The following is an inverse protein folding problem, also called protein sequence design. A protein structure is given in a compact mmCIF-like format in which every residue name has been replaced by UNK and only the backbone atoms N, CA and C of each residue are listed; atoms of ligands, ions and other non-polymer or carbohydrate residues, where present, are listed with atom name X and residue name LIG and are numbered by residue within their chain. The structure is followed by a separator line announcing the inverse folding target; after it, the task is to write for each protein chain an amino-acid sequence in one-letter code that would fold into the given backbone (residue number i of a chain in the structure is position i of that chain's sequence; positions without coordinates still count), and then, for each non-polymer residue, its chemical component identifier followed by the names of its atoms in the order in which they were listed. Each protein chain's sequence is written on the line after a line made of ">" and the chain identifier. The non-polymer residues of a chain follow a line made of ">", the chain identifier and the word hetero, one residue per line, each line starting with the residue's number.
data_IF_703225829731
#
_entry.id   IF_703225829731
#
_cell.length_a   1.000
_cell.length_b   1.000
_cell.length_c   1.000
_cell.angle_alpha   90.00
_cell.angle_beta   90.00
_cell.angle_gamma   90.00
#
_symmetry.space_group_name_H-M   'P 1'
#
loop_
_entity.id
_entity.type
_entity.pdbx_description
1 polymer ?
#
# COMPACT_ATOMS: atom_id res chain seq x y z
N UNK A 1 -42.49 -47.14 -53.71
CA UNK A 1 -41.62 -48.20 -54.06
C UNK A 1 -40.34 -47.74 -52.51
N UNK A 2 -41.08 -47.53 -51.27
CA UNK A 2 -40.66 -48.87 -50.35
C UNK A 2 -39.11 -48.50 -49.87
N UNK A 3 -38.89 -48.20 -48.64
CA UNK A 3 -39.58 -48.87 -47.56
C UNK A 3 -39.34 -48.18 -46.65
N UNK A 4 -40.35 -48.24 -45.47
CA UNK A 4 -40.27 -47.72 -44.28
C UNK A 4 -39.50 -48.82 -43.01
N UNK A 5 -38.49 -48.18 -41.95
CA UNK A 5 -38.73 -48.52 -40.79
C UNK A 5 -38.26 -47.63 -39.98
N UNK A 6 -39.33 -47.63 -38.89
CA UNK A 6 -39.44 -47.22 -37.57
C UNK A 6 -39.05 -48.01 -36.51
N UNK A 7 -37.42 -48.17 -35.53
CA UNK A 7 -37.36 -48.38 -34.12
C UNK A 7 -36.42 -47.29 -33.24
N UNK A 8 -37.30 -46.69 -32.12
CA UNK A 8 -37.12 -46.09 -31.01
C UNK A 8 -35.46 -46.25 -30.54
N UNK A 9 -35.22 -45.66 -29.94
CA UNK A 9 -33.90 -45.07 -28.45
C UNK A 9 -33.54 -44.31 -28.21
N UNK A 10 -34.26 -43.26 -27.38
CA UNK A 10 -34.14 -42.27 -26.57
C UNK A 10 -33.48 -41.38 -26.18
N UNK A 11 -34.08 -40.48 -25.90
CA UNK A 11 -33.54 -38.68 -25.95
C UNK A 11 -32.22 -38.62 -25.12
N UNK A 12 -30.87 -37.87 -25.69
CA UNK A 12 -29.84 -37.64 -25.69
C UNK A 12 -30.44 -35.81 -24.93
N UNK A 13 -30.55 -35.72 -23.87
CA UNK A 13 -31.17 -34.69 -23.05
C UNK A 13 -29.82 -33.72 -23.95
N UNK A 14 -30.82 -32.38 -24.37
CA UNK A 14 -30.11 -31.22 -24.73
C UNK A 14 -30.58 -30.47 -23.71
N UNK A 15 -29.00 -29.90 -22.84
CA UNK A 15 -29.01 -28.60 -21.70
C UNK A 15 -29.53 -27.17 -22.61
N UNK A 16 -30.57 -26.56 -21.55
CA UNK A 16 -31.19 -25.66 -22.35
C UNK A 16 -30.14 -24.06 -22.05
N UNK A 17 -30.15 -23.45 -23.43
CA UNK A 17 -29.30 -22.79 -22.90
C UNK A 17 -30.69 -21.08 -22.23
N UNK A 18 -30.17 -21.26 -20.90
CA UNK A 18 -30.26 -19.94 -20.09
C UNK A 18 -29.91 -18.47 -20.99
N UNK A 19 -30.47 -17.98 -21.31
CA UNK A 19 -30.17 -17.09 -22.14
C UNK A 19 -30.90 -15.86 -20.84
N UNK A 20 -29.86 -14.78 -20.16
CA UNK A 20 -30.60 -13.84 -19.83
C UNK A 20 -29.60 -13.14 -17.76
N UNK A 21 -28.90 -12.55 -18.72
CA UNK A 21 -28.62 -11.76 -17.68
C UNK A 21 -29.06 -10.81 -17.31
N UNK A 22 -29.98 -10.47 -16.07
CA UNK A 22 -30.68 -9.52 -16.18
C UNK A 22 -30.30 -7.96 -16.66
N UNK A 23 -31.40 -7.40 -17.44
CA UNK A 23 -31.01 -5.37 -17.78
C UNK A 23 -30.85 -5.09 -16.28
N UNK A 24 -31.20 -5.37 -15.29
CA UNK A 24 -31.05 -4.57 -13.86
C UNK A 24 -29.95 -4.62 -13.38
N UNK A 25 -28.63 -5.29 -13.30
CA UNK A 25 -27.92 -5.45 -13.03
C UNK A 25 -26.41 -5.10 -14.00
N UNK A 26 -26.05 -4.37 -14.94
CA UNK A 26 -25.67 -3.90 -16.26
C UNK A 26 -26.40 -2.30 -16.08
N UNK A 27 -27.50 -2.46 -15.91
CA UNK A 27 -27.77 -0.59 -14.93
C UNK A 27 -27.16 -0.01 -13.96
N UNK A 28 -27.43 -1.06 -12.82
CA UNK A 28 -26.65 -0.42 -11.78
C UNK A 28 -24.91 -0.19 -11.80
N UNK A 29 -24.21 -0.89 -12.54
CA UNK A 29 -22.98 -1.04 -12.81
C UNK A 29 -22.40 0.29 -13.88
N UNK A 30 -23.28 0.70 -14.64
CA UNK A 30 -23.51 1.94 -15.69
C UNK A 30 -23.69 3.28 -14.75
N UNK A 31 -24.74 3.03 -13.98
CA UNK A 31 -25.19 4.41 -13.30
C UNK A 31 -24.02 4.79 -12.39
N UNK A 32 -23.20 3.63 -11.78
CA UNK A 32 -22.49 4.11 -10.67
C UNK A 32 -21.06 4.38 -11.55
N UNK A 33 -20.62 3.99 -12.63
CA UNK A 33 -19.61 4.25 -13.12
C UNK A 33 -19.93 5.33 -14.17
N UNK A 34 -20.73 5.79 -14.56
CA UNK A 34 -21.04 6.89 -14.74
C UNK A 34 -21.54 8.52 -14.29
N UNK A 35 -21.73 7.94 -12.58
CA UNK A 35 -22.10 8.70 -11.57
C UNK A 35 -20.28 9.40 -11.00
N UNK A 36 -19.23 8.09 -11.02
CA UNK A 36 -18.11 8.88 -10.77
C UNK A 36 -17.33 9.55 -12.18
N UNK A 37 -17.45 8.88 -12.99
CA UNK A 37 -17.23 9.92 -14.45
C UNK A 37 -18.17 11.36 -14.68
N UNK A 38 -19.15 11.54 -14.27
CA UNK A 38 -19.91 13.02 -14.17
C UNK A 38 -18.77 13.67 -13.13
N UNK A 39 -18.74 12.92 -12.00
CA UNK A 39 -17.89 13.85 -10.54
C UNK A 39 -16.57 14.37 -10.75
N UNK A 40 -16.21 13.59 -12.03
CA UNK A 40 -14.31 13.95 -12.61
C UNK A 40 -14.17 14.99 -13.65
N UNK A 41 -15.76 14.88 -14.41
CA UNK A 41 -15.47 15.59 -15.53
C UNK A 41 -16.22 16.73 -15.88
N UNK A 42 -16.85 17.66 -14.60
CA UNK A 42 -16.62 18.71 -14.87
C UNK A 42 -15.56 20.02 -14.03
N UNK A 43 -14.27 19.80 -15.45
CA UNK A 43 -13.67 20.40 -15.31
C UNK A 43 -14.04 21.20 -17.07
N UNK A 44 -14.81 22.34 -16.57
CA UNK A 44 -14.59 23.60 -17.85
C UNK A 44 -13.16 24.03 -17.91
N UNK A 45 -13.11 24.33 -18.95
CA UNK A 45 -11.85 24.71 -20.02
C UNK A 45 -11.63 26.30 -19.46
N UNK A 46 -10.57 26.57 -17.98
CA UNK A 46 -10.33 27.69 -18.19
C UNK A 46 -9.66 28.47 -19.41
N UNK A 47 -9.69 29.46 -19.52
CA UNK A 47 -8.82 30.51 -20.43
C UNK A 47 -7.00 30.57 -20.29
N UNK A 48 -6.91 30.29 -21.21
CA UNK A 48 -4.90 30.39 -21.47
C UNK A 48 -4.39 31.13 -20.85
N UNK A 49 -4.08 31.70 -19.73
CA UNK A 49 -3.25 32.58 -19.52
C UNK A 49 -2.05 31.88 -18.29
N UNK A 50 -1.69 30.61 -18.09
CA UNK A 50 -1.04 29.88 -17.35
C UNK A 50 0.24 29.27 -18.17
N UNK A 51 -0.05 28.73 -19.01
CA UNK A 51 1.41 28.63 -19.34
C UNK A 51 2.84 27.76 -18.92
N UNK A 52 2.65 29.37 -18.77
CA UNK A 52 4.46 29.37 -17.92
C UNK A 52 4.45 28.77 -16.43
N UNK A 53 3.69 28.89 -15.66
CA UNK A 53 3.51 28.68 -14.33
C UNK A 53 3.50 27.36 -14.45
N UNK A 54 2.72 26.68 -14.71
CA UNK A 54 2.52 24.80 -15.16
C UNK A 54 4.21 24.17 -14.86
N UNK A 55 5.51 24.39 -16.09
CA UNK A 55 6.83 23.59 -15.40
C UNK A 55 7.18 23.96 -14.53
N UNK A 56 7.06 25.40 -13.75
CA UNK A 56 8.02 25.81 -12.37
C UNK A 56 7.58 24.65 -11.36
N UNK A 57 6.08 24.58 -11.27
CA UNK A 57 5.68 24.62 -10.27
C UNK A 57 5.94 22.80 -9.82
N UNK A 58 6.17 22.34 -11.68
CA UNK A 58 5.67 20.52 -11.53
C UNK A 58 7.34 20.33 -11.16
N UNK A 59 8.33 21.09 -11.40
CA UNK A 59 9.70 20.49 -11.04
C UNK A 59 9.73 21.22 -9.61
N UNK A 60 9.19 22.06 -9.27
CA UNK A 60 9.73 22.05 -7.09
C UNK A 60 9.16 20.97 -6.72
N UNK A 61 7.89 20.40 -6.98
CA UNK A 61 7.28 19.32 -5.85
C UNK A 61 8.12 18.05 -6.53
N UNK A 62 8.59 18.27 -7.66
CA UNK A 62 9.72 16.96 -8.42
C UNK A 62 11.01 16.80 -7.49
N UNK A 63 11.20 18.40 -7.13
CA UNK A 63 12.91 18.70 -6.71
C UNK A 63 12.30 18.23 -4.89
N UNK A 64 10.85 18.25 -4.48
CA UNK A 64 10.64 18.32 -3.17
C UNK A 64 10.29 16.49 -2.87
N UNK A 65 9.99 16.49 -3.86
CA UNK A 65 9.63 14.61 -3.83
C UNK A 65 11.12 13.63 -3.95
N UNK A 66 12.07 14.43 -4.55
CA UNK A 66 13.49 13.69 -4.76
C UNK A 66 14.23 13.87 -3.01
N UNK A 67 13.92 15.41 -2.75
CA UNK A 67 15.03 15.46 -1.71
C UNK A 67 14.14 14.66 -0.45
N UNK A 68 12.86 14.86 -0.31
CA UNK A 68 12.07 14.41 0.99
C UNK A 68 12.46 12.59 0.75
N UNK A 69 12.17 12.15 -0.59
CA UNK A 69 12.48 10.65 -0.64
C UNK A 69 13.67 10.32 -0.01
N UNK A 70 15.27 10.98 -0.59
CA UNK A 70 16.10 10.84 -0.01
C UNK A 70 16.36 11.04 1.32
N UNK A 71 15.51 11.86 2.03
CA UNK A 71 16.07 12.00 3.65
C UNK A 71 14.93 10.83 3.88
N UNK A 72 13.63 10.53 3.70
CA UNK A 72 12.93 9.26 4.17
C UNK A 72 13.82 7.67 4.33
N UNK A 73 14.54 7.91 2.92
CA UNK A 73 15.60 6.48 2.71
C UNK A 73 16.74 6.33 3.99
N UNK A 74 17.39 7.66 3.92
CA UNK A 74 18.09 7.81 4.56
C UNK A 74 17.91 7.65 6.18
N UNK A 75 16.97 8.43 6.69
CA UNK A 75 16.27 8.63 8.27
C UNK A 75 15.70 7.34 8.64
N UNK A 76 15.08 6.10 7.67
CA UNK A 76 14.95 4.71 7.49
C UNK A 76 15.71 3.62 7.78
N UNK A 77 16.79 3.72 6.97
CA UNK A 77 18.10 3.53 7.08
C UNK A 77 18.16 3.13 9.10
N UNK A 78 18.27 4.78 9.00
CA UNK A 78 18.75 4.65 10.69
C UNK A 78 18.41 3.82 11.45
N UNK A 79 16.90 4.30 11.53
CA UNK A 79 15.31 3.90 12.30
C UNK A 79 15.91 2.03 12.24
N UNK A 80 16.12 1.73 10.79
CA UNK A 80 15.65 0.28 11.03
C UNK A 80 17.21 -0.14 11.61
N UNK A 81 18.62 0.01 11.59
CA UNK A 81 19.41 -0.23 12.05
C UNK A 81 19.85 0.14 13.50
N UNK A 82 18.86 1.41 14.59
CA UNK A 82 19.40 1.47 15.85
C UNK A 82 18.73 0.40 16.59
N UNK A 83 18.92 1.02 17.80
CA UNK A 83 18.13 -0.03 18.70
C UNK A 83 16.93 0.43 19.10
N UNK A 84 15.95 -0.47 19.21
CA UNK A 84 14.34 -0.11 18.84
C UNK A 84 14.05 0.42 20.66
N UNK A 85 13.41 1.53 20.38
CA UNK A 85 12.72 2.14 21.55
C UNK A 85 13.89 3.61 21.90
N UNK A 86 15.09 3.42 21.66
CA UNK A 86 16.46 4.36 21.89
C UNK A 86 16.08 5.56 21.46
N UNK A 87 16.31 6.61 22.06
CA UNK A 87 16.31 8.18 21.35
C UNK A 87 16.46 8.38 20.13
N UNK A 88 17.82 8.01 19.14
CA UNK A 88 17.99 7.73 18.10
C UNK A 88 16.67 7.39 16.94
N UNK A 89 16.43 6.03 17.55
CA UNK A 89 15.41 5.32 16.72
C UNK A 89 14.29 6.41 16.92
N UNK A 90 13.97 6.98 18.05
CA UNK A 90 12.23 7.52 17.57
C UNK A 90 12.47 9.37 16.97
N UNK A 91 14.16 9.84 17.42
CA UNK A 91 14.19 10.77 15.99
C UNK A 91 14.13 10.40 14.51
N UNK A 92 14.89 8.96 14.72
CA UNK A 92 14.73 8.89 12.90
C UNK A 92 13.91 8.78 12.87
N UNK A 93 12.98 7.53 12.96
CA UNK A 93 11.16 7.08 12.96
C UNK A 93 10.57 8.62 12.58
N UNK A 94 10.64 9.68 13.43
CA UNK A 94 9.88 10.62 12.95
C UNK A 94 10.44 11.21 12.12
N UNK A 95 11.81 11.65 11.84
CA UNK A 95 11.83 11.82 10.60
C UNK A 95 11.79 11.77 9.17
N UNK A 96 11.98 10.02 9.28
CA UNK A 96 11.28 9.32 8.48
C UNK A 96 9.89 9.62 8.17
N UNK A 97 8.90 9.24 9.20
CA UNK A 97 7.67 9.92 9.18
C UNK A 97 7.34 10.94 8.23
N UNK A 98 7.66 12.23 8.43
CA UNK A 98 7.61 13.11 8.46
C UNK A 98 7.99 13.24 6.70
N UNK A 99 9.30 13.39 6.19
CA UNK A 99 9.76 13.29 4.84
C UNK A 99 8.91 12.25 4.51
N UNK A 100 8.81 10.75 4.76
CA UNK A 100 7.84 10.27 3.45
C UNK A 100 6.33 10.33 3.85
N UNK A 101 5.83 11.27 4.63
CA UNK A 101 4.54 11.76 4.04
C UNK A 101 4.68 12.85 3.12
N UNK A 102 5.61 13.62 3.30
CA UNK A 102 5.82 15.21 2.62
C UNK A 102 6.17 13.85 0.72
N UNK A 103 7.28 12.74 0.33
CA UNK A 103 7.50 12.58 -0.59
C UNK A 103 6.23 12.03 -1.34
N UNK A 104 5.45 10.83 -0.24
CA UNK A 104 3.95 10.27 -0.46
C UNK A 104 3.29 11.36 -1.64
N UNK A 105 2.81 12.35 -0.55
CA UNK A 105 2.16 13.91 -1.34
C UNK A 105 2.13 14.35 -2.60
N UNK A 106 4.02 14.46 -2.75
CA UNK A 106 4.89 14.86 -3.65
C UNK A 106 4.24 13.90 -5.08
N UNK A 107 4.78 12.77 -4.56
CA UNK A 107 5.04 11.69 -5.84
C UNK A 107 3.51 11.15 -6.14
N UNK A 108 2.18 10.78 -5.20
CA UNK A 108 0.64 11.06 -5.88
C UNK A 108 0.33 12.05 -6.79
N UNK A 109 0.73 13.41 -6.00
CA UNK A 109 0.21 14.93 -7.10
C UNK A 109 1.15 14.77 -8.79
N UNK A 110 2.15 14.42 -8.52
CA UNK A 110 3.21 14.17 -9.99
C UNK A 110 2.44 13.19 -10.56
N UNK A 111 2.31 11.81 -10.19
CA UNK A 111 1.84 11.02 -10.72
C UNK A 111 0.19 11.09 -11.20
N UNK A 112 -0.59 11.68 -10.65
CA UNK A 112 -2.04 12.29 -10.56
C UNK A 112 -1.59 12.96 -12.37
N UNK A 113 -0.88 14.00 -12.23
CA UNK A 113 -0.23 15.07 -13.27
C UNK A 113 -0.23 14.17 -14.37
N UNK A 114 0.50 13.26 -14.35
CA UNK A 114 1.53 12.72 -15.09
C UNK A 114 0.77 11.11 -15.91
N UNK A 115 -0.23 11.01 -15.35
CA UNK A 115 -1.83 10.01 -15.25
C UNK A 115 -0.77 8.54 -15.04
N UNK A 116 -0.59 8.43 -14.18
CA UNK A 116 0.45 7.11 -13.85
C UNK A 116 -0.99 6.18 -12.29
N UNK A 117 -1.68 5.83 -12.67
CA UNK A 117 -2.60 5.21 -11.69
C UNK A 117 -2.01 4.51 -10.88
N UNK A 118 -0.74 3.75 -11.10
CA UNK A 118 -0.32 2.82 -10.04
C UNK A 118 0.67 3.57 -9.27
N UNK A 119 1.30 4.50 -9.69
CA UNK A 119 2.25 5.34 -8.84
C UNK A 119 0.82 6.20 -7.85
N UNK A 120 0.16 6.24 -8.32
CA UNK A 120 -1.24 7.22 -7.12
C UNK A 120 -1.61 6.06 -5.96
N UNK A 121 -1.74 5.19 -6.38
CA UNK A 121 -2.27 3.97 -5.09
C UNK A 121 -0.67 3.78 -4.82
N UNK A 122 0.68 3.73 -4.82
CA UNK A 122 1.14 3.14 -3.95
C UNK A 122 1.59 4.57 -3.16
N UNK A 123 1.23 5.88 -3.95
CA UNK A 123 1.82 7.05 -2.77
C UNK A 123 0.87 6.93 -1.91
N UNK A 124 -0.61 6.97 -2.11
CA UNK A 124 -1.56 6.83 -1.17
C UNK A 124 -1.56 5.99 -0.33
N UNK A 125 -1.34 4.68 -0.92
CA UNK A 125 -0.58 3.75 0.38
C UNK A 125 0.62 3.39 1.20
N UNK A 126 1.42 3.98 0.89
CA UNK A 126 2.60 4.61 1.32
C UNK A 126 2.20 5.74 2.23
N UNK A 127 1.52 6.84 2.18
CA UNK A 127 0.92 7.79 3.11
C UNK A 127 0.05 7.20 4.26
N UNK A 128 -0.21 5.98 3.99
CA UNK A 128 -1.02 5.28 4.68
C UNK A 128 -0.81 4.76 5.74
N UNK A 129 0.49 3.97 5.33
CA UNK A 129 1.28 2.73 5.91
C UNK A 129 1.98 4.20 7.14
N UNK A 130 2.26 4.78 6.78
CA UNK A 130 3.41 5.47 7.57
C UNK A 130 2.41 6.50 8.93
N UNK A 131 1.62 7.08 8.26
CA UNK A 131 -0.07 8.24 9.05
C UNK A 131 -0.64 7.33 10.34
N UNK A 132 -0.68 5.57 9.57
CA UNK A 132 -1.29 4.53 10.54
C UNK A 132 -0.52 4.25 11.77
N UNK A 133 1.11 3.92 11.13
CA UNK A 133 1.97 3.39 11.86
C UNK A 133 2.65 4.22 12.92
N UNK A 134 2.52 5.49 12.51
CA UNK A 134 2.92 6.78 13.63
C UNK A 134 1.99 6.86 14.63
N UNK A 135 0.40 6.62 14.60
CA UNK A 135 -0.69 6.93 15.25
C UNK A 135 -0.35 5.87 16.32
N UNK A 136 0.32 4.55 15.85
CA UNK A 136 0.06 3.23 16.48
C UNK A 136 0.92 3.70 17.74
N UNK A 137 2.11 3.95 17.76
CA UNK A 137 3.07 4.34 18.77
C UNK A 137 2.85 5.51 19.56
N UNK A 138 1.85 6.41 18.99
CA UNK A 138 1.55 7.66 19.42
C UNK A 138 0.19 7.43 20.62
N UNK A 139 -0.61 6.73 20.42
CA UNK A 139 -1.04 6.33 21.40
C UNK A 139 -1.06 5.39 22.27
N UNK A 140 -1.92 5.45 23.42
CA UNK A 140 -2.14 4.68 24.84
C UNK A 140 -2.27 3.54 24.10
N UNK A 141 -1.65 2.23 24.53
CA UNK A 141 -2.22 0.60 24.09
C UNK A 141 -3.67 0.64 23.92
N UNK A 142 -4.49 -0.35 23.49
CA UNK A 142 -5.89 -0.59 23.24
C UNK A 142 -6.80 0.48 23.43
N UNK A 143 -6.32 1.18 22.78
CA UNK A 143 -7.25 2.45 22.55
C UNK A 143 -7.43 2.45 20.79
N UNK A 144 -8.49 3.02 20.24
CA UNK A 144 -9.27 2.67 18.94
C UNK A 144 -10.09 4.39 19.03
N UNK A 145 -10.20 5.07 17.60
CA UNK A 145 -11.12 6.02 17.77
C UNK A 145 -10.92 6.50 16.10
N UNK A 146 -11.86 7.21 16.12
CA UNK A 146 -12.59 8.54 14.75
C UNK A 146 -11.18 8.04 13.39
N UNK A 147 -10.01 8.31 13.38
CA UNK A 147 -8.93 8.48 12.98
C UNK A 147 -8.86 6.69 12.34
N UNK A 148 -8.98 5.70 13.05
CA UNK A 148 -8.83 4.53 12.53
C UNK A 148 -9.85 3.74 11.80
N UNK A 149 -11.16 4.27 11.67
CA UNK A 149 -12.30 4.32 11.06
C UNK A 149 -11.76 5.06 9.35
N UNK A 150 -11.20 6.34 9.58
CA UNK A 150 -10.87 7.18 8.52
C UNK A 150 -10.03 6.20 8.06
N UNK A 151 -8.79 5.54 8.62
CA UNK A 151 -7.62 4.68 8.06
C UNK A 151 -8.42 3.56 7.13
N UNK A 152 -9.18 2.69 8.18
CA UNK A 152 -9.64 1.63 6.95
C UNK A 152 -10.27 1.75 5.88
N UNK A 153 -11.46 2.90 6.10
CA UNK A 153 -11.77 3.38 4.81
C UNK A 153 -11.35 3.79 3.35
N UNK A 154 -9.97 4.92 3.84
CA UNK A 154 -8.87 5.10 3.17
C UNK A 154 -8.25 3.36 2.49
N UNK A 155 -7.53 2.49 3.33
CA UNK A 155 -7.33 1.38 3.01
C UNK A 155 -8.22 0.55 1.81
N UNK A 156 -9.29 0.53 2.65
CA UNK A 156 -10.72 0.32 1.07
C UNK A 156 -10.79 0.41 0.23
N UNK A 157 -10.28 2.20 -0.30
CA UNK A 157 -10.83 2.72 -0.84
C UNK A 157 -9.44 2.35 -2.03
N UNK A 158 -7.62 2.09 -1.41
CA UNK A 158 -6.68 2.12 -1.92
C UNK A 158 -7.08 0.63 -2.43
N UNK A 159 -7.40 -0.28 -1.85
CA UNK A 159 -7.77 -2.07 -2.13
C UNK A 159 -8.91 -1.87 -3.61
N UNK A 160 -9.85 -1.40 -3.21
CA UNK A 160 -10.57 -1.13 -4.31
C UNK A 160 -10.52 -0.59 -5.65
N UNK A 161 -9.36 0.57 -5.76
CA UNK A 161 -8.89 1.00 -6.61
C UNK A 161 -7.96 0.41 -7.95
N UNK A 162 -7.01 -0.47 -6.29
CA UNK A 162 -6.11 -1.61 -7.54
C UNK A 162 -7.00 -2.88 -7.96
N UNK A 163 -7.72 -3.07 -7.60
CA UNK A 163 -8.53 -4.46 -7.88
C UNK A 163 -9.51 -4.21 -9.20
N UNK A 164 -9.88 -2.65 -9.34
CA UNK A 164 -10.75 -1.91 -10.35
C UNK A 164 -9.39 -1.92 -11.45
N UNK A 165 -8.33 -1.47 -11.37
CA UNK A 165 -7.39 -1.11 -12.29
C UNK A 165 -6.85 -1.90 -13.01
N UNK A 166 -6.62 -3.45 -12.09
CA UNK A 166 -6.22 -4.50 -12.04
C UNK A 166 -7.12 -5.25 -13.05
N UNK A 167 -8.07 -5.32 -12.70
CA UNK A 167 -9.24 -5.89 -13.66
C UNK A 167 -9.57 -5.28 -14.95
N UNK A 168 -9.44 -3.65 -15.05
CA UNK A 168 -9.08 -2.77 -16.35
C UNK A 168 -8.18 -3.45 -16.99
N UNK A 169 -6.69 -3.30 -16.62
CA UNK A 169 -5.93 -3.74 -17.46
C UNK A 169 -5.90 -5.54 -18.00
N UNK A 170 -6.80 -6.41 -17.12
CA UNK A 170 -6.93 -7.56 -17.77
C UNK A 170 -8.35 -7.46 -19.12
N UNK A 171 -8.96 -6.81 -18.79
CA UNK A 171 -9.94 -6.17 -19.97
C UNK A 171 -9.53 -5.64 -20.90
N UNK A 172 -7.96 -4.89 -20.93
CA UNK A 172 -7.88 -4.28 -21.95
C UNK A 172 -7.74 -4.93 -23.26
N UNK A 173 -7.53 -4.78 -24.92
CA UNK A 173 -6.76 -5.38 -25.51
C UNK A 173 -5.30 -5.58 -25.31
N UNK A 174 -4.73 -4.52 -24.92
CA UNK A 174 -2.97 -4.23 -24.93
C UNK A 174 -2.67 -5.26 -23.49
N UNK A 175 -4.16 -5.76 -22.28
CA UNK A 175 -3.43 -6.14 -21.56
C UNK A 175 -2.98 -5.30 -20.09
N UNK A 176 -2.82 -3.69 -20.41
CA UNK A 176 -2.10 -2.62 -19.47
C UNK A 176 -3.27 -1.49 -19.38
N UNK A 177 -2.94 -0.62 -18.68
CA UNK A 177 -3.70 0.59 -18.46
C UNK A 177 -2.59 1.49 -17.83
N UNK A 178 -2.33 2.59 -17.85
CA UNK A 178 -1.09 3.60 -17.86
C UNK A 178 0.56 2.82 -18.47
N UNK A 179 0.40 1.76 -19.42
CA UNK A 179 1.68 0.84 -19.49
C UNK A 179 2.12 0.00 -18.68
N UNK A 180 0.94 -0.46 -17.88
CA UNK A 180 0.96 -1.43 -16.91
C UNK A 180 0.23 -2.78 -16.83
N UNK A 181 1.43 -3.75 -16.17
CA UNK A 181 -0.06 -4.98 -16.58
C UNK A 181 -0.67 -5.11 -14.97
N UNK A 182 -1.38 -5.67 -15.21
CA UNK A 182 -2.56 -5.71 -14.02
C UNK A 182 -1.88 -6.45 -12.69
N UNK A 183 -0.72 -7.04 -12.35
CA UNK A 183 0.16 -7.69 -11.96
C UNK A 183 0.37 -6.78 -10.22
N UNK A 184 0.55 -5.67 -10.63
CA UNK A 184 1.21 -4.38 -10.02
C UNK A 184 -0.17 -4.15 -8.98
N UNK A 185 -0.83 -3.63 -9.96
CA UNK A 185 -2.29 -3.11 -9.17
C UNK A 185 -3.17 -4.11 -8.48
N UNK A 186 -3.00 -5.49 -8.53
CA UNK A 186 -3.42 -6.42 -7.58
C UNK A 186 -2.46 -6.90 -6.45
N UNK A 187 -1.01 -6.40 -6.67
CA UNK A 187 -0.42 -6.51 -5.75
C UNK A 187 -0.61 -5.09 -4.64
N UNK A 188 -0.47 -3.97 -5.31
CA UNK A 188 -0.80 -3.34 -4.47
C UNK A 188 -2.62 -3.04 -3.37
N UNK A 189 -3.31 -3.32 -3.96
CA UNK A 189 -4.65 -3.15 -3.82
C UNK A 189 -4.55 -5.00 -3.03
N UNK A 190 -4.12 -6.29 -2.77
CA UNK A 190 -4.07 -6.67 -1.87
C UNK A 190 -3.20 -6.19 -0.57
N UNK A 191 -1.97 -5.50 -0.69
CA UNK A 191 -1.73 -5.13 0.30
C UNK A 191 -2.65 -4.40 1.21
N UNK A 192 -3.18 -3.80 0.56
CA UNK A 192 -4.14 -2.47 1.08
C UNK A 192 -5.37 -3.20 1.90
N UNK A 193 -5.89 -4.22 0.91
CA UNK A 193 -7.07 -5.17 2.08
C UNK A 193 -6.64 -5.67 2.70
N UNK A 194 -5.20 -6.43 3.02
CA UNK A 194 -4.31 -6.94 3.97
C UNK A 194 -4.38 -5.78 5.02
N UNK A 195 -4.20 -4.69 4.98
CA UNK A 195 -3.93 -3.85 5.78
C UNK A 195 -5.70 -3.05 6.53
N UNK A 196 -6.58 -3.10 5.84
CA UNK A 196 -7.70 -3.08 6.19
C UNK A 196 -8.19 -3.87 6.77
N UNK A 197 -8.17 -5.04 6.94
CA UNK A 197 -8.16 -6.30 7.60
C UNK A 197 -7.85 -6.32 8.99
N UNK A 198 -6.93 -5.75 9.09
CA UNK A 198 -6.11 -5.78 10.51
C UNK A 198 -6.22 -4.78 10.91
N UNK A 199 -7.17 -2.99 10.18
CA UNK A 199 -7.69 -2.19 10.54
C UNK A 199 -9.11 -2.45 11.16
N UNK A 200 -9.73 -2.94 10.67
CA UNK A 200 -10.98 -3.50 10.63
C UNK A 200 -11.11 -4.35 11.78
N UNK A 201 -9.95 -5.29 12.21
CA UNK A 201 -9.84 -6.36 13.75
C UNK A 201 -9.37 -5.01 14.69
N UNK A 202 -8.55 -4.45 14.79
CA UNK A 202 -8.28 -3.65 15.44
C UNK A 202 -9.34 -2.45 16.15
N UNK A 203 -10.02 -2.28 15.07
CA UNK A 203 -11.48 -1.68 15.62
C UNK A 203 -12.58 -2.32 16.28
N UNK A 204 -12.84 -3.30 15.61
CA UNK A 204 -13.78 -4.44 16.49
C UNK A 204 -13.04 -4.56 17.76
N UNK A 205 -11.71 -4.91 18.17
CA UNK A 205 -11.45 -5.16 19.41
C UNK A 205 -11.20 -3.51 20.24
N UNK A 206 -11.39 -2.73 19.55
CA UNK A 206 -11.55 -1.35 20.61
C UNK A 206 -9.90 -0.99 20.64
N UNK A 207 -8.90 -1.72 20.06
CA UNK A 207 -7.40 -1.06 20.01
C UNK A 207 -6.42 -2.50 20.19
N UNK A 208 -4.92 -2.28 20.06
CA UNK A 208 -3.97 -3.18 19.92
C UNK A 208 -2.97 -2.97 21.15
N UNK A 209 -2.53 -4.37 22.00
CA UNK A 209 -1.31 -3.88 22.97
C UNK A 209 -0.35 -5.09 22.46
N UNK A 210 0.62 -4.84 23.13
CA UNK A 210 1.76 -6.16 23.06
C UNK A 210 2.18 -6.20 21.91
N UNK A 211 2.66 -7.68 21.31
CA UNK A 211 3.20 -7.95 20.36
C UNK A 211 2.40 -7.36 18.70
N UNK A 212 1.17 -7.61 18.78
CA UNK A 212 0.38 -6.85 17.86
C UNK A 212 0.43 -5.41 17.55
N UNK A 213 0.69 -4.59 18.33
CA UNK A 213 0.72 -3.52 18.01
C UNK A 213 2.04 -2.85 17.87
N UNK A 214 3.63 -4.01 18.17
CA UNK A 214 4.84 -4.11 17.47
C UNK A 214 5.07 -4.59 16.08
N UNK A 215 4.51 -5.38 15.53
CA UNK A 215 4.28 -5.78 14.58
C UNK A 215 3.25 -5.23 13.77
N UNK A 216 2.36 -4.42 14.38
CA UNK A 216 1.51 -3.24 13.16
C UNK A 216 2.63 -2.06 12.95
N UNK A 217 3.43 -1.46 13.63
CA UNK A 217 3.97 -0.51 13.64
C UNK A 217 5.29 -1.16 12.50
N UNK A 218 5.81 -2.22 13.02
CA UNK A 218 7.17 -3.13 12.63
C UNK A 218 6.60 -2.97 10.45
N UNK A 219 5.40 -3.99 10.42
CA UNK A 219 5.62 -3.99 8.80
C UNK A 219 4.98 -2.89 7.96
N UNK A 220 3.86 -1.82 8.86
CA UNK A 220 3.34 -0.75 7.88
C UNK A 220 4.99 0.58 7.83
N UNK A 221 6.10 0.43 8.72
CA UNK A 221 6.92 1.18 8.69
C UNK A 221 8.46 0.57 7.76
N UNK A 222 8.38 -0.70 7.78
CA UNK A 222 9.02 -1.63 6.87
C UNK A 222 8.56 -1.74 5.88
N UNK A 223 7.47 -1.82 5.25
CA UNK A 223 6.96 -1.87 3.83
C UNK A 223 6.95 0.05 3.15
N UNK A 224 6.10 0.61 3.92
CA UNK A 224 6.80 1.85 3.85
C UNK A 224 8.34 2.63 2.95
N UNK A 225 9.14 1.72 3.92
CA UNK A 225 10.80 1.82 3.41
C UNK A 225 11.17 1.55 2.24
N UNK A 226 10.63 -0.49 2.10
CA UNK A 226 10.47 -0.85 1.29
C UNK A 226 9.93 -0.31 -0.40
N UNK A 227 9.27 0.06 -0.14
CA UNK A 227 8.69 1.09 -1.89
C UNK A 227 9.32 2.09 -1.46
N UNK A 228 9.75 3.20 -0.72
CA UNK A 228 10.60 4.12 -0.97
C UNK A 228 12.22 3.83 -1.78
N UNK A 229 12.45 2.80 -1.05
CA UNK A 229 13.75 1.83 -1.66
C UNK A 229 13.61 1.16 -3.08
N UNK A 230 12.67 0.56 -3.38
CA UNK A 230 12.00 0.63 -4.24
C UNK A 230 12.10 1.37 -5.63
N UNK A 231 11.24 2.06 -5.42
CA UNK A 231 10.89 3.75 -6.22
C UNK A 231 12.46 4.27 -6.91
N UNK A 232 13.46 4.05 -5.63
CA UNK A 232 14.59 4.45 -5.67
C UNK A 232 15.71 4.44 -6.42
N UNK A 233 16.20 3.11 -6.15
CA UNK A 233 16.86 1.94 -6.76
C UNK A 233 16.44 0.84 -7.80
N UNK A 234 14.91 0.79 -8.12
CA UNK A 234 14.88 -0.64 -8.81
C UNK A 234 13.39 0.36 -10.20
N UNK A 235 13.25 1.13 -9.21
CA UNK A 235 11.49 2.04 -10.00
C UNK A 235 11.87 3.05 -10.76
N UNK A 236 11.44 4.23 -11.11
CA UNK A 236 11.43 5.53 -11.91
C UNK A 236 12.69 6.13 -11.18
N UNK A 237 13.08 5.82 -9.95
CA UNK A 237 14.52 6.46 -9.25
C UNK A 237 16.07 6.13 -10.01
N UNK A 238 15.73 5.06 -10.37
CA UNK A 238 17.11 3.73 -11.02
C UNK A 238 17.61 4.62 -11.90
N UNK A 239 16.78 5.58 -13.03
CA UNK A 239 17.61 6.72 -13.65
C UNK A 239 18.78 7.55 -13.39
N UNK A 240 18.57 7.94 -11.81
CA UNK A 240 19.58 8.56 -11.31
C UNK A 240 20.92 7.84 -11.65
N UNK A 241 20.99 6.67 -11.81
CA UNK A 241 22.58 5.67 -11.42
C UNK A 241 22.95 5.47 -12.87
N UNK A 242 24.32 5.41 -12.89
CA UNK A 242 24.78 4.75 -14.13
C UNK A 242 24.28 3.72 -15.01
N UNK A 243 23.84 3.61 -16.02
CA UNK A 243 23.10 2.90 -16.99
C UNK A 243 23.80 1.05 -16.79
N UNK A 244 25.08 0.99 -16.13
CA UNK A 244 25.84 -0.43 -16.41
C UNK A 244 25.03 -1.01 -14.88
N UNK A 245 24.60 -0.14 -14.11
CA UNK A 245 24.08 -0.25 -12.63
C UNK A 245 22.66 -0.48 -12.14
N UNK A 246 21.87 0.15 -13.74
CA UNK A 246 20.32 -0.18 -13.70
C UNK A 246 20.20 -1.74 -14.54
N UNK A 247 18.81 -2.05 -13.54
CA UNK A 247 18.67 -3.38 -13.26
C UNK A 247 20.08 -4.51 -13.01
N UNK A 248 20.36 -3.73 -12.34
CA UNK A 248 22.01 -4.98 -11.61
C UNK A 248 21.02 -5.49 -10.57
N UNK A 249 21.41 -6.64 -9.96
CA UNK A 249 21.07 -7.24 -8.62
C UNK A 249 21.56 -6.51 -7.78
N UNK A 250 22.75 -5.66 -7.68
CA UNK A 250 23.33 -4.65 -6.68
C UNK A 250 22.44 -3.49 -6.30
N UNK A 251 21.41 -3.17 -7.49
CA UNK A 251 20.10 -2.22 -7.03
C UNK A 251 19.25 -2.79 -6.01
N UNK A 252 18.58 -4.00 -6.30
CA UNK A 252 17.81 -4.44 -5.73
C UNK A 252 17.85 -5.03 -4.26
N UNK A 253 19.48 -4.89 -3.87
CA UNK A 253 19.97 -5.47 -2.51
C UNK A 253 19.19 -4.80 -1.89
N UNK A 254 19.49 -3.22 -1.49
CA UNK A 254 18.73 -1.84 -0.14
C UNK A 254 17.69 -2.87 -0.30
N UNK A 255 16.24 -3.01 -1.04
CA UNK A 255 14.91 -3.60 -1.29
C UNK A 255 14.88 -4.64 -0.15
N UNK A 256 15.32 -5.49 -1.21
CA UNK A 256 15.35 -7.02 -0.67
C UNK A 256 16.41 -6.75 0.90
N UNK A 257 16.58 -5.94 1.29
CA UNK A 257 17.78 -6.25 2.82
C UNK A 257 16.52 -5.60 3.71
N UNK A 258 15.53 -4.55 3.75
CA UNK A 258 14.73 -4.16 3.97
C UNK A 258 13.67 -5.47 4.25
N UNK A 259 13.14 -6.41 3.64
CA UNK A 259 12.24 -7.17 3.09
C UNK A 259 12.70 -8.37 3.77
N UNK A 260 14.11 -9.07 4.06
CA UNK A 260 14.04 -9.67 4.81
C UNK A 260 14.36 -9.34 6.47
N UNK A 261 14.95 -8.05 6.61
CA UNK A 261 14.63 -7.53 7.81
C UNK A 261 13.09 -7.28 8.27
N UNK A 262 12.27 -6.94 7.40
CA UNK A 262 11.10 -6.87 8.38
C UNK A 262 10.49 -8.30 8.18
N UNK A 263 9.93 -9.16 7.58
CA UNK A 263 10.05 -10.77 7.85
C UNK A 263 10.38 -11.29 8.80
N UNK A 264 11.84 -10.78 9.46
CA UNK A 264 12.97 -11.63 10.36
C UNK A 264 12.21 -11.29 11.75
N UNK A 265 12.48 -9.76 12.05
CA UNK A 265 11.42 -8.72 12.89
C UNK A 265 10.03 -9.38 12.98
N UNK A 266 9.25 -10.09 12.62
CA UNK A 266 7.69 -10.34 12.11
C UNK A 266 7.74 -11.56 13.07
N UNK A 267 8.55 -12.62 12.30
CA UNK A 267 8.78 -13.62 12.78
C UNK A 267 9.37 -13.33 14.63
N UNK A 268 9.81 -12.76 14.56
CA UNK A 268 10.58 -12.94 16.05
C UNK A 268 9.30 -12.24 16.79
N UNK A 269 8.81 -11.26 16.51
CA UNK A 269 7.78 -10.40 17.58
C UNK A 269 6.38 -11.53 17.39
N UNK A 270 6.11 -12.14 16.57
CA UNK A 270 5.00 -13.03 16.73
C UNK A 270 5.07 -14.12 17.34
N UNK A 271 6.48 -14.69 16.66
CA UNK A 271 6.39 -16.21 17.36
C UNK A 271 7.17 -16.23 18.73
N UNK A 272 8.01 -15.37 19.26
CA UNK A 272 9.04 -15.68 20.28
C UNK A 272 8.15 -15.03 21.32
N UNK A 273 8.90 -15.56 22.83
CA UNK A 273 8.49 -14.86 23.81
C UNK A 273 9.77 -14.00 24.41
N UNK A 274 10.61 -13.00 23.58
CA UNK A 274 11.60 -12.71 23.83
C UNK A 274 11.04 -11.35 24.45
N UNK A 275 10.19 -10.52 24.33
CA UNK A 275 9.51 -9.61 24.90
C UNK A 275 9.35 -9.81 26.55
N UNK A 276 8.87 -11.20 26.89
CA UNK A 276 8.34 -11.31 28.14
C UNK A 276 9.63 -12.02 28.87
N UNK A 277 11.11 -12.31 29.12
CA UNK A 277 11.85 -12.22 29.42
C UNK A 277 12.71 -11.42 29.99
N UNK A 278 12.88 -10.22 28.61
CA UNK A 278 13.66 -9.28 28.84
C UNK A 278 12.90 -8.07 30.16
N UNK A 279 11.99 -8.21 30.59
CA UNK A 279 10.93 -7.70 31.03
C UNK A 279 10.84 -7.77 32.36
N UNK A 280 10.69 -9.58 32.79
CA UNK A 280 11.16 -10.21 34.14
C UNK A 280 12.50 -10.16 34.54
N UNK A 281 13.77 -9.91 33.45
CA UNK A 281 14.59 -9.96 33.98
C UNK A 281 15.44 -8.08 34.60
N UNK A 282 14.60 -7.29 33.85
CA UNK A 282 14.46 -5.63 34.22
C UNK A 282 13.34 -5.79 35.77
N UNK A 283 12.40 -5.95 35.59
CA UNK A 283 12.07 -6.20 37.62
C UNK A 283 12.58 -7.06 38.08
N UNK A 284 13.38 -8.06 38.08
CA UNK A 284 13.94 -9.14 39.44
C UNK A 284 15.38 -8.02 39.73
N UNK A 285 15.63 -7.54 38.67
CA UNK A 285 17.22 -6.79 38.91
C UNK A 285 16.91 -5.14 39.84
N UNK A 286 15.65 -4.97 39.93
CA UNK A 286 15.06 -3.59 40.31
C UNK A 286 14.68 -3.79 41.58
N UNK A 287 14.19 -4.95 41.74
CA UNK A 287 13.88 -5.59 43.36
C UNK A 287 15.04 -4.96 44.49
N UNK A 288 14.73 -4.28 45.48
CA UNK A 288 15.90 -4.00 46.33
C UNK A 288 15.92 -5.21 47.60
N UNK A 289 17.15 -5.96 47.77
CA UNK A 289 17.73 -6.98 48.13
C UNK A 289 17.12 -6.62 49.65
N UNK A 290 16.00 -7.20 50.01
CA UNK A 290 15.32 -7.21 51.16
C UNK A 290 15.21 -8.30 52.04
N UNK A 291 16.79 -8.54 52.36
CA UNK A 291 17.66 -9.46 53.35
C UNK A 291 18.35 -9.40 54.57
N UNK A 292 18.29 -9.32 55.80
CA UNK A 292 19.02 -9.10 56.25
C UNK A 292 20.23 -8.01 57.19
#
# INVERSE_FOLDING_TARGET
>A
MLVNERVNGRPGAALPRCGMRSPRQTYCITIVTHSIKLAMLAHDPVPDSGKQQEPMMQSLILLLHIASGGVAVAAGAVALFSAKGSTVHRGAGNLFFGSMLAMAAAGTYLAWVAPMMITVLAGLFTGYLVATSWMTVRRPEGVSGPFDIAAFLVALAIGAGGFFYGFEATNSETGLVDGFSAGPYFFFGGLALLAAAGDALLIVRRGISGAQRIARHLWRMCLALYFAVGSLFTGPGASAFPESLQGSAWLSAPEMIVAAMMLFWLVRVLFTRWWTESVETKTAGAAPNASS
#
